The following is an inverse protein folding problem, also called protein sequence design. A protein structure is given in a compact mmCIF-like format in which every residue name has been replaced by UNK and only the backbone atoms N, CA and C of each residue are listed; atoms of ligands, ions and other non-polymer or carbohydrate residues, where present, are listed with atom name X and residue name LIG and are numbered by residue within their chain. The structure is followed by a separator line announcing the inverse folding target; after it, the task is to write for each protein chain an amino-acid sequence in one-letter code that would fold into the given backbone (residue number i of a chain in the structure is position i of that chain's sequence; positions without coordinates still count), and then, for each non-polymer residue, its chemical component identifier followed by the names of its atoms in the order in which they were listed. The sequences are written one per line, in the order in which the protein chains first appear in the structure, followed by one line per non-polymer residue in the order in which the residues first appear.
data_IF_348693464437
#
_entry.id   IF_348693464437
#
_cell.length_a   1.000
_cell.length_b   1.000
_cell.length_c   1.000
_cell.angle_alpha   90.00
_cell.angle_beta   90.00
_cell.angle_gamma   90.00
#
_symmetry.space_group_name_H-M   'P 1'
#
loop_
_entity.id
_entity.type
_entity.pdbx_description
1 polymer ?
#
# COMPACT_ATOMS: atom_id res chain seq x y z
N UNK A 1 4.47 4.90 20.04
CA UNK A 1 3.67 6.02 19.62
C UNK A 1 2.44 5.82 19.12
N UNK A 2 1.09 5.92 19.78
CA UNK A 2 -0.12 5.82 19.38
C UNK A 2 -0.36 6.40 18.09
N UNK A 3 -0.68 5.37 16.64
CA UNK A 3 -1.03 6.19 15.73
C UNK A 3 -3.00 6.48 15.66
N UNK A 4 -3.00 7.59 15.18
CA UNK A 4 -4.16 8.05 15.15
C UNK A 4 -5.10 7.00 13.94
N UNK A 5 -6.67 6.84 13.75
CA UNK A 5 -7.10 5.89 13.61
C UNK A 5 -7.24 6.45 11.41
N UNK A 6 -6.69 7.61 11.26
CA UNK A 6 -6.40 7.39 9.91
C UNK A 6 -4.66 6.94 9.55
N UNK A 7 -4.06 6.85 10.16
CA UNK A 7 -2.73 6.12 10.17
C UNK A 7 -2.78 4.75 10.14
N UNK A 8 -4.01 4.25 11.21
CA UNK A 8 -4.06 2.58 11.41
C UNK A 8 -4.61 2.06 10.60
N UNK A 9 -5.65 2.70 9.35
CA UNK A 9 -6.45 2.20 8.52
C UNK A 9 -5.44 2.23 7.19
N UNK A 10 -4.30 2.80 7.31
CA UNK A 10 -3.27 3.03 6.11
C UNK A 10 -2.61 1.63 6.34
N UNK A 11 -2.43 2.01 7.34
CA UNK A 11 -1.06 0.25 7.79
C UNK A 11 -1.82 -1.11 7.81
N UNK A 12 -3.24 -0.80 8.04
CA UNK A 12 -4.08 -1.97 7.58
C UNK A 12 -4.50 -2.50 6.52
N UNK A 13 -4.80 -0.87 5.81
CA UNK A 13 -4.95 -1.25 3.85
C UNK A 13 -3.72 -1.61 3.48
N UNK A 14 -2.38 -1.40 3.75
CA UNK A 14 -1.08 -2.03 3.37
C UNK A 14 -0.34 -3.17 3.78
N UNK A 15 -1.12 -4.17 4.63
CA UNK A 15 -1.26 -5.53 4.99
C UNK A 15 -1.02 -6.53 3.75
N UNK A 16 -0.22 -7.00 3.03
CA UNK A 16 -0.19 -7.98 2.08
C UNK A 16 -0.63 -9.21 2.08
N UNK A 17 -1.55 -9.69 3.41
CA UNK A 17 -2.13 -10.86 3.42
C UNK A 17 -3.63 -10.81 2.48
N UNK A 18 -3.88 -9.55 3.05
CA UNK A 18 -5.70 -9.11 2.54
C UNK A 18 -5.61 -8.74 1.35
N UNK A 19 -6.87 -9.69 0.57
CA UNK A 19 -7.08 -8.39 -0.67
C UNK A 19 -7.97 -7.13 -0.04
N UNK A 20 -7.43 -6.25 -0.55
CA UNK A 20 -8.22 -4.14 0.11
C UNK A 20 -8.33 -3.63 -1.01
N UNK A 21 -9.83 -3.57 -0.47
CA UNK A 21 -9.93 -2.01 -1.85
C UNK A 21 -10.41 -0.71 -0.67
N UNK A 22 -9.78 -0.11 -1.16
CA UNK A 22 -9.88 1.28 -0.61
C UNK A 22 -10.45 2.58 -1.51
N UNK A 23 -11.17 3.17 -0.85
CA UNK A 23 -11.42 4.67 -1.55
C UNK A 23 -11.06 5.59 -0.23
N UNK A 24 -10.42 6.90 -0.73
CA UNK A 24 -9.85 7.58 -0.01
C UNK A 24 -10.14 9.04 -1.05
N UNK A 25 -10.13 10.19 -0.30
CA UNK A 25 -10.17 11.31 -0.58
C UNK A 25 -8.73 11.90 -0.99
N UNK A 26 -8.47 12.99 -2.30
CA UNK A 26 -6.87 13.63 -2.43
C UNK A 26 -6.10 13.40 -1.48
N UNK A 27 -5.01 13.47 -1.68
CA UNK A 27 -4.25 13.67 -0.40
C UNK A 27 -3.67 12.84 0.49
N UNK A 28 -4.91 11.97 0.82
CA UNK A 28 -5.12 10.83 1.67
C UNK A 28 -3.81 10.09 2.06
N UNK A 29 -2.77 10.22 1.43
CA UNK A 29 -1.74 8.96 1.14
C UNK A 29 -1.74 7.47 0.61
N UNK A 30 -2.69 7.39 -0.52
CA UNK A 30 -2.97 6.14 -1.55
C UNK A 30 -1.98 6.07 -1.96
N UNK A 31 -1.14 6.46 -2.46
CA UNK A 31 -0.17 6.23 -3.18
C UNK A 31 0.89 5.57 -2.21
N UNK A 32 1.17 6.03 -0.82
CA UNK A 32 2.02 5.51 0.12
C UNK A 32 1.85 4.13 0.94
N UNK A 33 0.29 4.02 0.48
CA UNK A 33 -0.36 3.02 1.10
C UNK A 33 0.29 1.64 -0.10
N UNK A 34 -0.11 2.12 -1.34
CA UNK A 34 0.55 0.84 -2.38
C UNK A 34 1.50 1.03 -2.12
N UNK A 35 2.97 1.86 -1.71
CA UNK A 35 4.25 1.43 -2.27
C UNK A 35 4.44 1.03 -0.55
N UNK A 36 3.91 0.67 0.44
CA UNK A 36 4.56 0.27 1.83
C UNK A 36 4.40 -1.21 1.69
N UNK A 37 2.94 -1.25 0.67
CA UNK A 37 2.58 -2.88 0.66
C UNK A 37 3.46 -3.22 -0.12
N UNK A 38 3.87 -2.84 -1.32
CA UNK A 38 4.94 -3.72 -2.00
C UNK A 38 6.13 -3.88 -1.02
N UNK A 39 6.49 -2.57 -0.43
CA UNK A 39 7.74 -2.98 0.15
C UNK A 39 8.04 -4.36 1.40
N UNK A 40 6.58 -4.31 1.57
CA UNK A 40 5.94 -5.57 2.61
C UNK A 40 6.31 -6.87 2.30
N UNK A 41 5.41 -7.05 0.85
CA UNK A 41 5.73 -7.99 -0.29
C UNK A 41 7.23 -8.53 -0.10
N UNK A 42 7.73 -7.52 -0.61
CA UNK A 42 9.58 -7.43 -0.95
C UNK A 42 10.13 -7.95 0.56
N UNK A 43 9.82 -7.18 1.36
CA UNK A 43 10.77 -7.87 3.04
C UNK A 43 10.25 -9.19 3.32
N UNK A 44 8.61 -9.54 2.76
CA UNK A 44 8.22 -10.68 3.27
C UNK A 44 9.02 -11.92 2.38
N UNK A 45 10.09 -11.60 1.30
CA UNK A 45 10.38 -12.64 0.50
C UNK A 45 10.01 -12.68 -0.89
N UNK A 46 8.65 -11.86 -1.22
CA UNK A 46 8.42 -12.18 -2.48
C UNK A 46 8.92 -11.43 -3.91
N UNK A 47 9.13 -12.44 -4.55
CA UNK A 47 10.35 -12.62 -5.66
C UNK A 47 9.72 -11.13 -6.32
N UNK A 48 10.30 -9.75 -6.82
CA UNK A 48 9.83 -8.33 -7.55
C UNK A 48 8.96 -8.69 -8.45
N UNK A 49 9.34 -9.97 -9.59
CA UNK A 49 8.58 -10.57 -10.90
C UNK A 49 7.09 -10.65 -10.52
N UNK A 50 7.06 -11.20 -9.19
CA UNK A 50 5.51 -11.77 -8.73
C UNK A 50 4.95 -10.79 -8.08
N UNK A 51 5.26 -9.68 -8.68
CA UNK A 51 4.51 -7.65 -7.95
C UNK A 51 4.20 -7.40 -9.24
N UNK A 52 3.12 -6.83 -9.72
CA UNK A 52 2.72 -6.20 -10.53
C UNK A 52 2.00 -4.92 -10.09
N UNK A 53 2.44 -3.91 -10.75
CA UNK A 53 1.27 -2.70 -9.84
C UNK A 53 1.42 -2.13 -11.12
N UNK A 54 0.21 -1.42 -11.40
CA UNK A 54 -0.26 -0.89 -12.56
C UNK A 54 -1.07 0.44 -12.71
N UNK A 55 -0.34 1.85 -12.89
CA UNK A 55 -0.75 2.98 -12.76
C UNK A 55 -1.02 3.37 -14.14
N UNK A 56 -2.21 4.57 -13.70
CA UNK A 56 -2.14 5.31 -14.96
C UNK A 56 -1.21 5.78 -15.43
N UNK A 57 -0.24 6.62 -15.47
CA UNK A 57 1.21 7.11 -16.01
C UNK A 57 2.30 6.63 -15.59
N UNK A 58 3.60 6.25 -16.42
CA UNK A 58 4.50 6.18 -16.75
C UNK A 58 5.40 6.81 -15.09
N UNK A 59 5.29 7.67 -14.84
CA UNK A 59 5.70 8.88 -14.13
C UNK A 59 5.15 8.45 -13.18
N UNK A 60 4.36 8.16 -12.37
CA UNK A 60 3.68 7.57 -11.16
C UNK A 60 4.67 6.23 -10.46
#
# INVERSE_FOLDING_TARGET
MRRDDASERQVQAADPAASTWLSANAGSGKTKVLTDRVARLLLGGTEPQHILCLTYTKAA
#
